data_IF_596714580491
#
_entry.id   IF_596714580491
#
_cell.length_a   1.000
_cell.length_b   1.000
_cell.length_c   1.000
_cell.angle_alpha   90.00
_cell.angle_beta   90.00
_cell.angle_gamma   90.00
#
_symmetry.space_group_name_H-M   'P 1'
#
loop_
_entity.id
_entity.type
_entity.pdbx_description
1 polymer ?
#
# COMPACT_ATOMS: atom_id res chain seq x y z
N UNK A 1 -8.49 -20.02 -6.29
CA UNK A 1 -7.95 -20.75 -7.27
C UNK A 1 -6.94 -19.82 -7.95
N UNK A 2 -5.42 -19.96 -7.93
CA UNK A 2 -4.37 -19.00 -8.55
C UNK A 2 -4.19 -19.54 -10.03
N UNK A 3 -4.70 -18.30 -10.89
CA UNK A 3 -5.17 -18.17 -12.49
C UNK A 3 -3.64 -18.79 -13.04
N UNK A 4 -3.58 -20.10 -13.50
CA UNK A 4 -2.04 -20.30 -14.03
C UNK A 4 -1.82 -19.77 -15.29
N UNK A 5 -2.72 -19.36 -15.85
CA UNK A 5 -2.18 -18.55 -17.40
C UNK A 5 -1.30 -17.03 -16.73
N UNK A 6 -0.95 -16.99 -15.57
CA UNK A 6 -0.17 -15.85 -15.29
C UNK A 6 1.11 -16.01 -14.84
N UNK A 7 1.94 -15.37 -15.85
CA UNK A 7 3.60 -15.37 -16.12
C UNK A 7 4.13 -15.43 -14.67
N UNK A 8 4.74 -15.32 -13.69
CA UNK A 8 5.14 -15.27 -13.15
C UNK A 8 6.98 -14.60 -13.35
N UNK A 9 7.19 -13.05 -12.66
CA UNK A 9 8.28 -12.89 -12.92
C UNK A 9 9.50 -14.20 -12.53
N UNK A 10 10.74 -14.19 -12.88
CA UNK A 10 12.13 -14.78 -12.58
C UNK A 10 12.44 -13.83 -11.36
N UNK A 11 13.18 -14.28 -10.10
CA UNK A 11 13.71 -13.52 -9.30
C UNK A 11 15.28 -13.89 -9.54
N UNK A 12 15.79 -12.70 -9.13
CA UNK A 12 17.82 -12.56 -9.31
C UNK A 12 17.54 -12.35 -8.33
N UNK A 13 18.56 -12.63 -7.41
CA UNK A 13 19.67 -12.57 -6.20
C UNK A 13 21.55 -11.64 -6.77
N UNK A 14 20.70 -10.30 -5.82
CA UNK A 14 22.02 -9.58 -6.82
C UNK A 14 22.83 -8.86 -5.45
N UNK A 15 24.13 -8.44 -5.80
CA UNK A 15 24.45 -7.56 -4.77
C UNK A 15 24.46 -6.10 -4.86
N UNK A 16 23.09 -5.20 -3.77
CA UNK A 16 22.63 -4.36 -4.55
C UNK A 16 22.56 -3.28 -3.13
N UNK A 17 22.21 -2.28 -2.72
CA UNK A 17 21.34 -1.89 -1.98
C UNK A 17 20.32 -2.73 -1.21
N UNK A 18 20.61 -3.11 0.57
CA UNK A 18 19.71 -4.03 1.10
C UNK A 18 18.30 -3.88 1.25
N UNK A 19 17.55 -4.38 0.08
CA UNK A 19 16.69 -4.08 -0.55
C UNK A 19 15.76 -5.06 -2.10
N UNK A 20 14.55 -5.26 -1.61
CA UNK A 20 14.15 -5.74 -3.22
C UNK A 20 13.33 -4.89 -3.68
N UNK A 21 12.75 -5.54 -5.06
CA UNK A 21 12.02 -4.71 -5.88
C UNK A 21 11.43 -5.48 -6.74
N UNK A 22 9.86 -5.73 -7.31
CA UNK A 22 9.45 -5.99 -8.70
C UNK A 22 9.21 -5.14 -9.69
N UNK A 23 9.54 -5.27 -10.87
CA UNK A 23 9.72 -4.85 -11.94
C UNK A 23 9.55 -5.51 -13.18
N UNK A 24 8.95 -5.36 -14.30
CA UNK A 24 8.50 -6.11 -15.61
C UNK A 24 9.01 -7.16 -15.45
N UNK A 25 10.24 -6.98 -15.53
CA UNK A 25 10.73 -8.33 -16.30
C UNK A 25 11.69 -9.36 -15.62
N UNK A 26 11.62 -9.05 -13.85
CA UNK A 26 12.13 -9.81 -12.48
C UNK A 26 11.55 -9.15 -11.39
N UNK A 27 11.72 -9.64 -10.30
CA UNK A 27 12.20 -9.16 -9.19
C UNK A 27 13.36 -9.41 -8.71
N UNK A 28 13.85 -8.30 -8.20
CA UNK A 28 15.56 -8.37 -8.37
C UNK A 28 15.46 -7.88 -6.00
N UNK A 29 16.32 -9.01 -6.04
CA UNK A 29 16.63 -9.30 -4.39
C UNK A 29 17.94 -8.87 -3.86
N UNK A 30 18.42 -8.02 -2.80
CA UNK A 30 19.77 -8.40 -2.62
C UNK A 30 19.93 -9.48 -1.78
N UNK A 31 21.48 -10.18 -1.98
CA UNK A 31 21.39 -11.32 -1.57
C UNK A 31 22.13 -11.04 -0.14
N UNK A 32 22.46 -9.76 0.33
CA UNK A 32 22.72 -9.63 1.92
C UNK A 32 21.83 -9.77 2.82
N UNK A 33 21.06 -9.04 2.00
CA UNK A 33 19.18 -8.58 2.82
C UNK A 33 18.67 -10.20 2.74
N UNK A 34 18.47 -11.24 1.86
CA UNK A 34 17.95 -12.39 2.19
C UNK A 34 18.92 -13.21 2.81
N UNK A 35 20.49 -13.48 2.65
CA UNK A 35 21.17 -14.36 3.00
C UNK A 35 20.86 -14.30 4.68
N UNK A 36 20.62 -13.05 5.44
CA UNK A 36 20.86 -12.70 7.00
C UNK A 36 19.30 -13.11 7.57
N UNK A 37 18.29 -13.32 6.79
CA UNK A 37 16.60 -13.90 7.00
C UNK A 37 16.79 -15.43 7.10
N UNK A 38 15.67 -15.73 8.22
CA UNK A 38 15.10 -16.71 8.33
C UNK A 38 14.81 -17.56 7.19
N UNK A 39 14.31 -18.71 7.22
CA UNK A 39 13.46 -19.50 5.86
C UNK A 39 12.24 -18.79 5.69
N UNK A 40 11.04 -18.77 6.76
CA UNK A 40 10.09 -17.91 6.93
C UNK A 40 9.86 -16.54 6.18
N UNK A 41 10.93 -15.62 6.80
CA UNK A 41 11.49 -14.57 6.34
C UNK A 41 11.95 -14.35 4.86
N UNK A 42 12.03 -15.11 4.51
CA UNK A 42 12.78 -14.78 2.71
C UNK A 42 11.87 -15.71 2.21
N UNK A 43 10.70 -16.64 2.67
CA UNK A 43 9.98 -16.61 1.95
C UNK A 43 8.28 -15.43 1.96
N UNK A 44 8.30 -15.46 3.10
CA UNK A 44 7.42 -14.06 3.26
C UNK A 44 7.79 -12.90 2.72
N UNK A 45 9.26 -12.20 2.41
CA UNK A 45 9.61 -11.22 1.63
C UNK A 45 9.35 -11.45 0.40
N UNK A 46 9.55 -13.34 -0.35
CA UNK A 46 9.71 -13.40 -1.63
C UNK A 46 7.68 -13.23 -2.27
N UNK A 47 6.98 -13.66 -1.13
CA UNK A 47 5.74 -13.45 -1.29
C UNK A 47 5.16 -12.23 -1.44
N UNK A 48 5.45 -11.19 -0.49
CA UNK A 48 5.64 -9.72 -0.93
C UNK A 48 5.55 -9.40 -2.33
N UNK A 49 6.71 -9.34 -2.56
CA UNK A 49 6.99 -8.88 -4.13
C UNK A 49 6.11 -9.59 -5.15
N UNK A 50 6.27 -11.11 -5.25
CA UNK A 50 5.08 -11.52 -5.92
C UNK A 50 3.53 -11.16 -5.92
N UNK A 51 3.54 -10.39 -4.82
CA UNK A 51 2.14 -10.40 -4.75
C UNK A 51 1.93 -8.83 -6.30
N UNK A 52 2.73 -8.03 -5.43
CA UNK A 52 2.89 -6.78 -6.72
C UNK A 52 3.00 -7.48 -7.77
N UNK A 53 3.56 -8.69 -8.51
CA UNK A 53 3.69 -8.82 -10.03
C UNK A 53 2.19 -9.97 -10.28
N UNK A 54 1.56 -10.37 -9.12
CA UNK A 54 0.21 -10.98 -9.42
C UNK A 54 -1.06 -9.77 -9.49
N UNK A 55 -0.45 -8.45 -8.80
CA UNK A 55 -1.62 -7.91 -8.70
C UNK A 55 -1.50 -7.12 -9.80
N UNK A 56 -0.47 -6.89 -10.43
CA UNK A 56 -0.36 -6.32 -11.96
C UNK A 56 -1.00 -6.68 -12.94
N UNK A 57 -1.62 -7.81 -12.83
CA UNK A 57 -2.52 -8.37 -13.85
C UNK A 57 -3.88 -7.60 -13.92
N UNK A 58 -4.36 -7.53 -12.87
CA UNK A 58 -5.42 -6.58 -12.17
C UNK A 58 -5.51 -5.50 -12.23
N UNK A 59 -4.31 -4.93 -12.11
CA UNK A 59 -4.80 -3.34 -11.95
C UNK A 59 -5.10 -2.83 -13.51
N UNK A 60 -6.02 -1.65 -13.12
CA UNK A 60 -6.23 -0.92 -14.25
C UNK A 60 -5.74 -0.02 -14.73
N UNK A 61 -5.16 -0.17 -15.81
CA UNK A 61 -3.50 0.42 -16.35
C UNK A 61 -4.44 2.36 -16.71
N UNK A 62 -5.39 2.16 -17.02
CA UNK A 62 -6.08 3.59 -17.51
C UNK A 62 -6.11 4.53 -16.69
N UNK A 63 -6.99 4.06 -14.99
CA UNK A 63 -7.09 4.69 -14.05
C UNK A 63 -5.47 5.48 -13.33
N UNK A 64 -4.55 4.12 -13.44
CA UNK A 64 -3.30 4.84 -12.79
C UNK A 64 -2.86 5.88 -13.24
N UNK A 65 -3.24 5.64 -14.35
CA UNK A 65 -2.33 6.53 -15.65
C UNK A 65 -2.86 8.04 -15.95
N UNK A 66 -4.19 7.95 -15.42
CA UNK A 66 -4.86 9.36 -16.07
C UNK A 66 -4.31 10.48 -14.68
N UNK A 67 -3.86 10.19 -13.59
CA UNK A 67 -3.62 11.14 -12.91
C UNK A 67 -2.40 10.35 -11.77
N UNK A 68 -1.68 11.51 -11.11
CA UNK A 68 -0.77 11.18 -10.02
C UNK A 68 -1.24 11.01 -8.57
N UNK A 69 -3.06 11.80 -8.70
CA UNK A 69 -3.73 11.08 -7.44
C UNK A 69 -4.31 9.78 -7.61
N UNK A 70 -4.60 8.87 -8.71
CA UNK A 70 -4.88 7.50 -8.99
C UNK A 70 -3.50 6.65 -8.79
N UNK A 71 -2.68 7.39 -9.23
CA UNK A 71 -1.38 6.57 -8.92
C UNK A 71 -0.75 6.22 -7.59
N UNK A 72 -1.24 7.44 -6.69
CA UNK A 72 -0.84 7.52 -5.56
C UNK A 72 -2.03 6.63 -4.61
N UNK A 73 -3.26 6.80 -5.05
CA UNK A 73 -4.55 5.80 -4.13
C UNK A 73 -4.25 4.49 -4.52
N UNK A 74 -3.53 3.97 -5.86
CA UNK A 74 -3.45 2.58 -6.28
C UNK A 74 -2.55 1.86 -5.17
N UNK A 75 -0.83 2.89 -5.28
CA UNK A 75 0.35 2.22 -4.57
C UNK A 75 -0.25 2.30 -3.11
N UNK A 76 -0.73 2.89 -2.36
CA UNK A 76 -1.24 2.89 -0.93
C UNK A 76 -2.06 1.48 -0.69
N UNK A 77 -2.90 1.20 -1.89
CA UNK A 77 -3.29 -0.20 -1.83
C UNK A 77 -2.56 -1.45 -1.54
N UNK A 78 -1.77 -1.39 -3.20
CA UNK A 78 -1.02 -1.81 -3.39
C UNK A 78 0.44 -2.53 -2.45
N UNK A 79 1.02 -1.57 -1.44
CA UNK A 79 1.90 -2.08 -0.40
C UNK A 79 1.29 -2.26 0.81
N UNK A 80 -0.27 -1.72 1.25
CA UNK A 80 -0.73 -1.81 2.52
C UNK A 80 -0.87 -3.46 2.39
N UNK A 81 -1.65 -3.86 1.31
CA UNK A 81 -2.11 -5.54 1.42
C UNK A 81 -0.46 -6.38 1.44
N UNK A 82 0.49 -5.83 0.50
CA UNK A 82 1.73 -6.46 0.38
C UNK A 82 2.38 -6.60 1.67
N UNK A 83 2.47 -5.31 2.41
CA UNK A 83 2.75 -5.28 4.08
C UNK A 83 2.10 -6.35 4.65
N UNK A 84 1.03 -6.76 4.38
CA UNK A 84 0.10 -8.27 5.34
C UNK A 84 0.88 -9.00 5.21
N UNK A 85 1.64 -9.59 4.10
CA UNK A 85 2.51 -10.69 3.98
C UNK A 85 3.87 -11.10 5.01
N UNK A 86 4.47 -9.55 4.97
CA UNK A 86 5.77 -10.02 5.75
C UNK A 86 6.38 -9.17 6.58
N UNK A 87 4.80 -8.26 6.70
CA UNK A 87 5.30 -6.99 8.12
C UNK A 87 4.16 -7.44 9.14
N UNK A 88 3.25 -8.68 9.21
CA UNK A 88 1.97 -8.72 9.85
C UNK A 88 2.50 -8.81 11.65
N UNK A 89 3.74 -9.06 11.66
CA UNK A 89 4.23 -8.35 13.00
C UNK A 89 4.84 -7.12 13.84
N UNK A 90 4.18 -6.88 13.09
CA UNK A 90 4.21 -4.37 13.03
C UNK A 90 5.82 -4.37 12.73
N UNK A 91 5.89 -3.28 11.53
CA UNK A 91 7.24 -2.70 11.71
C UNK A 91 8.33 -2.57 12.85
N UNK A 92 8.06 -2.43 14.20
CA UNK A 92 9.19 -2.47 15.52
C UNK A 92 9.67 -3.69 15.33
N UNK A 93 9.01 -5.07 15.69
CA UNK A 93 9.49 -6.53 15.13
C UNK A 93 10.11 -6.18 13.93
N UNK A 94 9.07 -6.39 12.73
CA UNK A 94 9.75 -6.90 11.06
C UNK A 94 11.61 -6.25 11.46
N UNK A 95 12.12 -5.22 11.42
CA UNK A 95 12.95 -4.85 11.71
C UNK A 95 14.05 -5.08 12.50
N UNK A 96 13.35 -5.40 13.89
CA UNK A 96 14.34 -6.06 14.61
C UNK A 96 14.63 -7.22 14.62
N UNK A 97 13.57 -8.52 13.74
CA UNK A 97 13.88 -10.16 13.55
C UNK A 97 14.67 -10.19 12.14
N UNK A 98 14.69 -8.81 11.61
CA UNK A 98 15.77 -8.55 10.48
C UNK A 98 17.35 -8.66 10.93
N UNK A 99 17.66 -7.95 11.67
CA UNK A 99 19.04 -7.67 12.30
C UNK A 99 18.66 -6.89 13.75
N UNK A 100 18.64 -5.44 13.48
CA UNK A 100 18.41 -4.21 14.34
C UNK A 100 16.84 -3.61 13.98
N UNK A 101 16.92 -2.82 14.84
CA UNK A 101 15.71 -1.67 14.65
C UNK A 101 16.97 -0.70 14.13
N UNK A 102 16.30 -0.11 13.38
CA UNK A 102 17.35 0.95 12.37
C UNK A 102 16.70 2.32 12.18
N UNK A 103 17.37 3.54 12.19
CA UNK A 103 16.99 4.43 11.76
C UNK A 103 15.54 4.65 10.92
N UNK A 104 15.71 3.93 9.71
CA UNK A 104 14.54 3.75 8.73
C UNK A 104 13.75 2.83 9.53
N UNK A 105 13.85 1.50 10.46
CA UNK A 105 12.82 1.00 11.25
C UNK A 105 11.70 2.27 12.00
N UNK A 106 12.82 3.02 12.54
CA UNK A 106 11.98 3.69 13.61
C UNK A 106 11.06 5.19 12.51
N UNK A 107 11.48 5.20 11.89
CA UNK A 107 11.01 6.39 10.55
C UNK A 107 9.32 5.13 10.52
N UNK A 108 9.48 4.36 10.33
CA UNK A 108 8.61 3.47 9.25
C UNK A 108 7.59 3.23 10.81
N UNK A 109 7.72 3.04 12.02
CA UNK A 109 6.76 2.82 13.45
C UNK A 109 6.40 4.07 13.47
N UNK A 110 7.59 5.20 13.54
CA UNK A 110 6.38 6.68 13.60
C UNK A 110 5.53 6.75 12.14
N UNK A 111 5.69 6.61 10.85
CA UNK A 111 4.86 7.14 10.18
C UNK A 111 3.44 6.13 9.81
N UNK A 112 4.20 4.82 10.16
CA UNK A 112 2.62 3.87 10.81
C UNK A 112 1.83 4.41 12.22
N UNK A 113 2.75 4.88 13.03
CA UNK A 113 1.56 5.74 14.12
C UNK A 113 0.91 7.08 13.90
N UNK A 114 1.85 7.71 12.87
CA UNK A 114 1.22 8.86 12.46
C UNK A 114 -0.40 8.65 10.96
N UNK A 115 -0.69 7.74 10.22
CA UNK A 115 -1.29 7.08 9.32
C UNK A 115 -2.62 8.08 9.93
N UNK A 116 -3.48 8.08 11.13
CA UNK A 116 -4.73 8.59 10.98
C UNK A 116 -4.53 9.83 10.36
N UNK A 117 -3.31 11.10 11.36
CA UNK A 117 -3.23 12.01 11.06
C UNK A 117 -2.99 12.78 9.50
N UNK A 118 -2.11 11.51 8.76
CA UNK A 118 -1.71 11.41 7.28
C UNK A 118 -2.78 11.54 6.73
N UNK A 119 -3.58 10.59 7.09
CA UNK A 119 -5.26 10.27 6.42
C UNK A 119 -6.49 11.38 6.59
N UNK A 120 -6.12 12.43 7.63
CA UNK A 120 -7.16 13.46 7.40
C UNK A 120 -6.31 14.47 6.71
N UNK A 121 -5.11 14.59 6.51
CA UNK A 121 -4.35 15.24 6.04
C UNK A 121 -4.46 15.11 4.05
N UNK A 122 -4.61 13.81 3.99
CA UNK A 122 -4.82 13.43 2.41
C UNK A 122 -5.93 13.67 1.74
N UNK A 123 -7.03 13.59 3.04
CA UNK A 123 -8.44 13.94 2.75
C UNK A 123 -8.53 15.25 1.95
N UNK A 124 -7.84 15.88 3.15
CA UNK A 124 -8.35 17.39 2.81
C UNK A 124 -7.63 18.27 2.29
N UNK A 125 -6.37 17.63 1.75
CA UNK A 125 -6.12 18.09 0.65
C UNK A 125 -6.70 17.52 -0.70
N UNK A 126 -7.19 17.18 -1.05
CA UNK A 126 -8.01 16.20 -1.88
C UNK A 126 -9.16 17.34 -2.15
N UNK A 127 -9.80 17.24 -0.82
CA UNK A 127 -10.99 18.01 -1.08
C UNK A 127 -10.95 19.75 -1.46
N UNK A 128 -9.68 20.12 -0.93
CA UNK A 128 -9.23 21.32 -0.99
C UNK A 128 -9.02 21.56 -2.88
N UNK A 129 -7.82 20.40 -3.41
CA UNK A 129 -8.29 20.76 -4.87
C UNK A 129 -9.56 20.29 -5.59
N UNK A 130 -10.09 19.12 -5.34
CA UNK A 130 -11.73 19.07 -5.65
C UNK A 130 -12.48 20.06 -5.89
N UNK A 131 -12.35 21.40 -4.68
CA UNK A 131 -13.15 22.82 -5.22
C UNK A 131 -12.07 24.10 -5.56
N UNK A 132 -11.28 23.64 -6.24
CA UNK A 132 -10.65 24.35 -7.13
C UNK A 132 -9.68 25.75 -6.01
N UNK A 133 -9.63 25.12 -4.62
CA UNK A 133 -8.70 25.90 -3.33
C UNK A 133 -7.30 25.93 -3.66
N UNK A 134 -6.84 24.87 -4.59
CA UNK A 134 -5.44 24.79 -4.57
C UNK A 134 -5.39 23.77 -6.04
N UNK A 135 -4.23 24.12 -6.76
CA UNK A 135 -3.91 23.83 -7.84
C UNK A 135 -3.11 22.16 -7.42
N UNK A 136 -3.62 21.58 -8.88
CA UNK A 136 -2.93 20.18 -9.28
C UNK A 136 -1.34 19.87 -8.43
N UNK A 137 -0.68 20.95 -8.72
CA UNK A 137 0.65 20.58 -8.43
C UNK A 137 1.14 20.92 -6.91
N UNK A 138 0.08 21.58 -6.25
CA UNK A 138 -0.35 21.51 -4.69
C UNK A 138 -0.42 20.38 -4.35
N UNK A 139 -1.44 19.96 -4.68
CA UNK A 139 -1.93 18.68 -3.97
C UNK A 139 -0.80 17.58 -4.17
N UNK A 140 -0.42 17.68 -5.52
CA UNK A 140 0.74 16.27 -5.25
C UNK A 140 1.92 16.60 -4.50
N UNK A 141 2.18 17.75 -4.40
CA UNK A 141 3.63 17.87 -3.52
C UNK A 141 2.94 17.73 -2.42
N UNK A 142 1.76 17.88 -1.53
CA UNK A 142 1.43 17.53 -0.41
C UNK A 142 1.46 16.11 -0.51
N UNK A 143 0.80 15.74 -1.24
CA UNK A 143 0.37 14.29 -1.60
C UNK A 143 2.02 13.23 -1.09
N UNK A 144 2.98 13.55 -1.72
CA UNK A 144 4.29 13.02 -1.73
C UNK A 144 4.55 13.01 -0.43
N UNK A 145 4.83 14.41 0.38
CA UNK A 145 4.82 14.21 1.74
C UNK A 145 4.22 13.08 2.99
N UNK A 146 2.94 13.17 2.31
CA UNK A 146 2.44 11.81 3.05
C UNK A 146 2.16 10.27 2.56
N UNK A 147 2.06 9.98 0.95
CA UNK A 147 2.26 9.16 0.92
C UNK A 147 3.90 8.85 0.51
N UNK A 148 4.53 8.60 1.76
CA UNK A 148 6.22 7.95 2.31
C UNK A 148 6.45 6.70 1.68
N UNK A 149 7.48 6.18 1.07
CA UNK A 149 7.73 5.07 0.73
C UNK A 149 6.59 4.69 0.12
N UNK A 150 6.18 4.80 -1.45
CA UNK A 150 5.84 4.07 -1.56
C UNK A 150 3.84 3.93 -1.15
N UNK A 151 3.93 4.61 0.30
CA UNK A 151 2.66 4.34 1.00
C UNK A 151 2.34 3.10 2.12
N UNK A 152 3.83 2.62 1.56
CA UNK A 152 3.98 1.43 3.08
C UNK A 152 3.24 1.69 4.51
N UNK A 153 3.50 2.45 5.46
CA UNK A 153 3.01 2.67 6.52
C UNK A 153 1.79 3.43 6.49
N UNK A 154 0.82 3.92 5.90
CA UNK A 154 -0.52 4.88 5.89
C UNK A 154 -1.29 3.23 5.27
N UNK A 155 -1.21 2.41 3.75
CA UNK A 155 -1.40 1.33 3.59
C UNK A 155 -1.63 0.32 4.41
N UNK A 156 -0.71 0.19 4.86
CA UNK A 156 -0.43 -0.63 6.08
C UNK A 156 -1.44 -1.13 7.51
N UNK A 157 -1.08 0.75 7.33
CA UNK A 157 -2.28 0.87 8.88
C UNK A 157 -4.06 0.85 8.71
N UNK A 158 -4.41 0.80 7.34
CA UNK A 158 -5.42 0.33 6.74
C UNK A 158 -5.88 -0.79 6.38
N UNK A 159 -4.65 -1.48 5.76
CA UNK A 159 -4.86 -3.20 5.74
C UNK A 159 -5.01 -3.32 6.53
N UNK A 160 -4.17 -3.40 8.11
CA UNK A 160 -4.63 -3.85 9.59
C UNK A 160 -5.72 -3.69 10.30
N UNK A 161 -6.43 -2.65 9.95
CA UNK A 161 -8.04 -1.73 10.19
C UNK A 161 -9.04 -2.33 9.85
N UNK A 162 -8.86 -2.87 8.45
CA UNK A 162 -9.68 -3.79 7.55
C UNK A 162 -9.47 -5.35 8.22
N UNK A 163 -8.57 -6.21 8.10
CA UNK A 163 -8.02 -7.23 8.65
C UNK A 163 -8.52 -7.36 10.29
N UNK A 164 -8.37 -6.29 10.80
CA UNK A 164 -8.50 -6.42 12.53
C UNK A 164 -10.39 -6.36 12.63
N UNK A 165 -11.15 -5.73 11.91
CA UNK A 165 -12.50 -5.80 11.28
C UNK A 165 -13.10 -6.47 10.71
N UNK A 166 -12.44 -7.98 10.46
CA UNK A 166 -13.04 -9.03 10.02
C UNK A 166 -13.02 -9.17 8.45
N UNK A 167 -12.49 -8.10 7.69
CA UNK A 167 -12.73 -7.31 6.40
C UNK A 167 -12.03 -8.34 5.16
N UNK A 168 -11.05 -8.91 5.81
CA UNK A 168 -9.83 -9.95 4.73
C UNK A 168 -10.38 -10.46 3.46
N UNK A 169 -11.54 -11.01 3.53
CA UNK A 169 -12.25 -11.69 2.69
C UNK A 169 -12.36 -10.60 1.28
N UNK A 170 -13.11 -9.73 1.71
CA UNK A 170 -13.78 -8.44 1.12
C UNK A 170 -12.42 -7.71 0.36
N UNK A 171 -11.31 -7.85 1.03
CA UNK A 171 -10.33 -6.34 0.53
C UNK A 171 -9.48 -7.83 -0.59
N UNK A 172 -9.64 -8.82 -0.42
CA UNK A 172 -9.06 -10.03 -1.30
C UNK A 172 -9.75 -10.37 -2.33
N UNK A 173 -10.90 -10.02 -2.49
CA UNK A 173 -11.88 -10.07 -3.47
C UNK A 173 -11.55 -8.67 -4.43
N UNK A 174 -11.18 -7.30 -3.95
CA UNK A 174 -11.29 -6.41 -4.39
C UNK A 174 -9.75 -5.74 -4.08
N UNK A 175 -8.70 -6.77 -3.98
CA UNK A 175 -7.11 -5.94 -4.30
C UNK A 175 -6.95 -5.41 -5.24
N UNK A 176 -7.75 -5.04 -6.55
CA UNK A 176 -7.13 -4.48 -7.69
C UNK A 176 -7.89 -2.88 -7.76
N UNK A 177 -9.20 -3.13 -6.82
CA UNK A 177 -9.91 -1.56 -6.78
C UNK A 177 -8.98 -0.81 -5.79
N UNK A 178 -8.66 0.19 -5.67
CA UNK A 178 -8.22 1.19 -4.61
C UNK A 178 -9.51 1.58 -4.16
N UNK A 179 -11.04 2.28 -4.55
CA UNK A 179 -11.85 2.90 -4.29
C UNK A 179 -12.71 1.78 -3.17
N UNK A 180 -12.88 0.47 -3.36
CA UNK A 180 -13.03 -0.55 -2.20
C UNK A 180 -12.28 -0.36 -1.01
N UNK A 181 -10.88 -0.50 -1.14
CA UNK A 181 -9.69 -0.22 -0.46
C UNK A 181 -9.98 0.92 0.52
N UNK A 182 -10.36 1.73 0.41
CA UNK A 182 -10.57 3.01 0.87
C UNK A 182 -12.31 2.80 1.92
N UNK A 183 -12.79 2.58 0.98
CA UNK A 183 -14.18 1.99 1.86
C UNK A 183 -14.30 1.13 2.87
N UNK A 184 -13.96 -0.42 2.73
CA UNK A 184 -13.39 -0.92 3.65
C UNK A 184 -12.58 -0.71 4.96
N UNK A 185 -11.59 0.40 4.54
CA UNK A 185 -11.19 0.82 5.41
C UNK A 185 -12.07 2.10 6.48
N UNK A 186 -12.57 2.52 5.70
CA UNK A 186 -13.74 3.49 6.00
C UNK A 186 -14.82 2.99 7.28
N UNK A 187 -15.07 1.76 6.61
CA UNK A 187 -16.46 0.95 7.19
C UNK A 187 -15.66 0.48 8.36
N UNK A 188 -13.81 -0.54 8.65
CA UNK A 188 -13.04 -0.97 9.57
C UNK A 188 -13.22 0.43 10.65
N UNK A 189 -12.70 1.37 10.13
CA UNK A 189 -12.59 2.85 11.22
C UNK A 189 -13.75 3.06 12.16
N UNK A 190 -14.80 3.39 11.33
CA UNK A 190 -16.38 2.93 12.27
C UNK A 190 -16.36 2.41 13.10
N UNK A 191 -16.33 1.06 13.35
CA UNK A 191 -16.43 -0.02 13.70
C UNK A 191 -15.58 -0.41 14.97
N UNK A 192 -14.52 0.06 14.90
CA UNK A 192 -13.12 0.72 15.93
C UNK A 192 -13.01 1.75 16.37
N UNK A 193 -13.98 2.98 16.56
CA UNK A 193 -13.66 3.81 16.73
C UNK A 193 -12.72 4.57 16.50
N UNK A 194 -12.50 4.54 14.90
CA UNK A 194 -11.15 5.19 14.22
C UNK A 194 -11.51 6.68 13.79
N UNK A 195 -10.62 6.56 13.55
CA UNK A 195 -10.44 8.33 12.34
C UNK A 195 -11.41 7.57 10.65
N UNK A 196 -12.37 8.26 10.93
CA UNK A 196 -12.85 7.96 9.36
C UNK A 196 -12.99 9.28 8.49
N UNK A 197 -13.29 8.14 6.94
CA UNK A 197 -12.88 9.46 6.02
C UNK A 197 -14.44 10.32 5.54
N UNK A 198 -14.35 11.39 5.35
CA UNK A 198 -15.80 12.00 4.92
C UNK A 198 -16.36 11.63 4.39
N UNK A 199 -17.43 11.93 4.41
CA UNK A 199 -18.83 11.51 3.10
C UNK A 199 -18.66 11.76 1.41
N UNK A 200 -17.85 13.18 2.18
CA UNK A 200 -17.33 14.24 0.59
C UNK A 200 -15.88 13.69 0.11
N UNK A 201 -15.60 13.46 0.86
CA UNK A 201 -14.26 12.48 0.36
C UNK A 201 -14.24 11.29 -0.34
N UNK A 202 -15.05 10.70 0.42
CA UNK A 202 -15.59 8.74 -0.05
C UNK A 202 -16.40 9.52 -1.84
N UNK A 203 -17.14 10.37 -1.59
CA UNK A 203 -18.13 10.73 -2.78
C UNK A 203 -17.03 10.65 -3.76
N UNK A 204 -16.25 11.74 -3.54
CA UNK A 204 -15.43 12.66 -4.71
C UNK A 204 -14.19 10.99 -5.20
N UNK A 205 -13.97 10.27 -4.09
CA UNK A 205 -13.32 8.74 -5.08
C UNK A 205 -14.04 8.23 -5.52
N UNK A 206 -15.35 7.87 -5.34
CA UNK A 206 -16.59 6.82 -6.40
C UNK A 206 -16.49 7.22 -7.37
N UNK A 207 -16.80 8.82 -7.49
CA UNK A 207 -16.50 9.82 -8.81
C UNK A 207 -15.56 9.55 -9.89
N UNK A 208 -14.17 9.34 -8.97
CA UNK A 208 -13.28 9.52 -10.43
C UNK A 208 -12.64 7.80 -10.44
N UNK A 209 -13.03 7.19 -9.99
CA UNK A 209 -12.77 5.48 -9.91
C UNK A 209 -14.13 5.06 -10.82
N UNK A 210 -15.28 5.06 -10.57
CA UNK A 210 -16.50 4.27 -11.00
C UNK A 210 -16.42 4.11 -12.54
N UNK A 211 -16.11 4.59 -13.46
CA UNK A 211 -15.63 4.43 -15.06
C UNK A 211 -14.57 2.84 -15.60
N UNK A 212 -13.41 3.15 -14.60
CA UNK A 212 -12.90 2.30 -14.47
C UNK A 212 -12.84 0.73 -13.81
N UNK A 213 -13.55 0.90 -12.39
CA UNK A 213 -13.98 -0.20 -11.71
C UNK A 213 -15.54 -0.45 -12.11
N UNK A 214 -16.33 -1.32 -12.76
CA UNK A 214 -17.28 -1.83 -12.87
C UNK A 214 -17.76 -3.36 -12.29
#
# INVERSE_FOLDING_TARGET
PLDSSIILNPVYFLFITADGKNNEEAIYVDFNLIYKKTEQQRIDFIAHEMFHNYRAYFRNYDFIHSSDLNSALDMIQDEGIADLIDKKIGYNNYFIENGELTELGEIFVKLYSQAPTDLERFQSVILDYSKDKITETKMIDEIIEIVKFGGHPIGFYMANKIVSAGYQEQMLITFYNPYEFFRLYNKAAKEQNGFQLSDEFMNYLNEITKEYYR
#
